data_IF_264088139841
#
_entry.id   IF_264088139841
#
_cell.length_a   1.000
_cell.length_b   1.000
_cell.length_c   1.000
_cell.angle_alpha   90.00
_cell.angle_beta   90.00
_cell.angle_gamma   90.00
#
_symmetry.space_group_name_H-M   'P 1'
#
loop_
_entity.id
_entity.type
_entity.pdbx_description
1 polymer ?
#
# COMPACT_ATOMS: atom_id res chain seq x y z
N UNK A 1 -18.25 -7.91 27.01
CA UNK A 1 -16.89 -7.44 26.14
C UNK A 1 -17.27 -7.60 25.02
N UNK A 2 -16.81 -6.46 23.89
CA UNK A 2 -17.32 -6.77 22.68
C UNK A 2 -15.72 -7.17 21.86
N UNK A 3 -15.66 -8.33 21.32
CA UNK A 3 -14.61 -9.17 20.51
C UNK A 3 -15.19 -9.06 18.68
N UNK A 4 -13.99 -8.36 17.92
CA UNK A 4 -13.92 -7.97 16.59
C UNK A 4 -14.11 -9.66 16.02
N UNK A 5 -14.85 -9.46 14.94
CA UNK A 5 -14.80 -10.68 14.49
C UNK A 5 -13.54 -10.75 14.00
N UNK A 6 -12.90 -11.96 13.59
CA UNK A 6 -11.60 -12.11 12.83
C UNK A 6 -11.85 -11.74 11.05
N UNK A 7 -11.05 -11.61 10.81
CA UNK A 7 -10.85 -10.98 8.94
C UNK A 7 -10.93 -12.72 8.46
N UNK A 8 -11.60 -12.39 6.92
CA UNK A 8 -11.50 -13.61 6.49
C UNK A 8 -10.68 -13.60 5.40
N UNK A 9 -10.01 -14.84 4.61
CA UNK A 9 -9.08 -14.38 3.77
C UNK A 9 -9.92 -13.75 2.26
N UNK A 10 -11.03 -13.84 2.28
CA UNK A 10 -11.92 -13.35 1.21
C UNK A 10 -12.07 -11.55 1.34
N UNK A 11 -12.17 -11.43 2.73
CA UNK A 11 -12.12 -9.37 2.80
C UNK A 11 -10.83 -9.52 2.73
N UNK A 12 -9.86 -9.97 3.36
CA UNK A 12 -8.48 -9.86 2.47
C UNK A 12 -8.34 -9.39 1.76
N UNK A 13 -8.70 -10.32 0.60
CA UNK A 13 -8.06 -10.32 -0.58
C UNK A 13 -9.04 -8.88 -1.31
N UNK A 14 -10.03 -8.81 -1.05
CA UNK A 14 -11.12 -7.66 -1.59
C UNK A 14 -10.55 -6.40 -1.14
N UNK A 15 -9.76 -6.48 0.40
CA UNK A 15 -8.89 -5.19 0.64
C UNK A 15 -7.91 -4.91 -0.05
N UNK A 16 -7.14 -5.78 -0.76
CA UNK A 16 -5.61 -5.73 -0.83
C UNK A 16 -6.21 -5.14 -2.62
N UNK A 17 -7.14 -5.67 -3.44
CA UNK A 17 -7.73 -4.37 -4.28
C UNK A 17 -7.99 -3.38 -4.12
N UNK A 18 -9.01 -3.14 -3.72
CA UNK A 18 -9.86 -1.77 -3.19
C UNK A 18 -8.20 -0.87 -2.44
N UNK A 19 -7.26 -1.51 -1.70
CA UNK A 19 -5.77 0.09 -1.71
C UNK A 19 -5.57 0.08 -3.13
N UNK A 20 -4.81 -0.90 -3.47
CA UNK A 20 -4.27 -0.83 -4.85
C UNK A 20 -5.27 0.21 -5.98
N UNK A 21 -6.36 -0.02 -6.07
CA UNK A 21 -7.06 1.05 -6.89
C UNK A 21 -7.45 1.95 -6.28
N UNK A 22 -7.46 2.30 -4.94
CA UNK A 22 -7.38 3.89 -4.54
C UNK A 22 -6.58 4.36 -4.68
N UNK A 23 -4.77 4.05 -4.83
CA UNK A 23 -3.24 4.51 -4.92
C UNK A 23 -3.82 4.79 -6.26
N UNK A 24 -4.25 3.89 -7.40
CA UNK A 24 -4.01 4.11 -8.80
C UNK A 24 -5.01 5.13 -9.14
N UNK A 25 -5.72 5.81 -8.85
CA UNK A 25 -6.51 6.87 -8.83
C UNK A 25 -6.40 8.02 -7.99
N UNK A 26 -5.18 7.70 -7.22
CA UNK A 26 -4.90 8.71 -6.25
C UNK A 26 -6.47 9.49 -5.44
N UNK A 27 -6.88 8.46 -4.74
CA UNK A 27 -7.70 8.60 -4.26
C UNK A 27 -8.02 9.97 -2.91
N UNK A 28 -9.01 10.65 -2.65
CA UNK A 28 -9.13 11.63 -1.56
C UNK A 28 -8.22 11.08 -0.15
N UNK A 29 -7.12 11.75 0.53
CA UNK A 29 -6.99 10.87 1.66
C UNK A 29 -8.16 10.36 2.90
N UNK A 30 -9.07 11.05 2.61
CA UNK A 30 -10.19 10.74 3.34
C UNK A 30 -10.68 9.22 3.03
N UNK A 31 -10.75 8.98 1.75
CA UNK A 31 -10.56 7.25 1.22
C UNK A 31 -10.01 6.34 1.35
N UNK A 32 -8.66 6.98 2.19
CA UNK A 32 -7.26 6.20 2.63
C UNK A 32 -7.40 6.34 4.02
N UNK A 33 -7.81 6.76 4.61
CA UNK A 33 -7.16 6.64 6.41
C UNK A 33 -8.09 5.60 7.05
N UNK A 34 -8.83 5.59 6.53
CA UNK A 34 -10.52 4.41 7.06
C UNK A 34 -9.46 2.88 6.94
N UNK A 35 -8.61 2.96 5.39
CA UNK A 35 -8.51 1.44 5.58
C UNK A 35 -6.58 1.22 6.40
N UNK A 36 -6.30 2.10 7.16
CA UNK A 36 -4.53 2.29 8.06
C UNK A 36 -5.25 2.01 9.29
N UNK A 37 -4.72 1.61 10.49
CA UNK A 37 -4.50 1.30 11.83
C UNK A 37 -5.11 2.33 12.47
N UNK A 38 -4.67 3.66 12.44
CA UNK A 38 -4.41 4.80 13.23
C UNK A 38 -3.14 4.98 13.90
N UNK A 39 -2.72 5.23 15.03
CA UNK A 39 -1.85 5.49 15.58
C UNK A 39 -0.18 4.15 15.92
N UNK A 40 -1.39 2.78 15.67
CA UNK A 40 -0.70 1.52 15.29
C UNK A 40 -0.02 1.40 14.07
N UNK A 41 0.12 2.07 13.25
CA UNK A 41 0.73 2.04 11.80
C UNK A 41 1.84 2.21 11.98
N UNK A 42 2.55 1.04 10.88
CA UNK A 42 3.96 1.12 10.84
C UNK A 42 4.09 0.77 9.46
N UNK A 43 4.67 1.68 8.60
CA UNK A 43 4.98 1.25 7.56
C UNK A 43 6.25 1.44 6.75
N UNK A 44 7.10 0.64 6.56
CA UNK A 44 8.69 0.35 6.21
C UNK A 44 8.64 0.18 4.98
N UNK A 45 9.13 1.42 3.82
CA UNK A 45 8.81 1.75 2.67
C UNK A 45 10.80 1.88 2.47
N UNK A 46 10.79 1.70 1.41
CA UNK A 46 12.81 1.67 0.96
C UNK A 46 13.32 2.96 1.41
N UNK A 47 12.34 4.34 1.47
CA UNK A 47 13.15 5.24 1.47
C UNK A 47 12.95 5.95 3.10
N UNK A 48 12.00 5.40 3.31
CA UNK A 48 11.62 6.02 5.57
C UNK A 48 11.06 4.46 6.06
N UNK A 49 10.91 4.93 7.08
CA UNK A 49 9.23 3.79 8.12
C UNK A 49 8.48 5.35 8.62
N UNK A 50 7.36 5.09 8.31
CA UNK A 50 6.46 5.84 8.80
C UNK A 50 5.51 5.40 10.19
N UNK A 51 5.41 6.31 10.89
CA UNK A 51 4.53 5.78 12.40
C UNK A 51 3.01 6.75 12.16
N UNK A 52 2.06 5.94 11.98
CA UNK A 52 0.59 6.62 12.47
C UNK A 52 0.01 7.67 11.21
N UNK A 53 -0.79 8.19 11.28
CA UNK A 53 -1.73 8.57 10.19
C UNK A 53 -0.85 10.38 9.89
N UNK A 54 -0.39 10.68 10.68
CA UNK A 54 0.29 12.33 10.17
C UNK A 54 1.52 11.78 9.19
N UNK A 55 1.89 11.09 9.55
CA UNK A 55 3.44 10.67 9.17
C UNK A 55 2.86 9.84 7.42
N UNK A 56 1.82 9.19 7.28
CA UNK A 56 1.30 8.77 6.21
C UNK A 56 0.89 9.91 5.60
N UNK A 57 0.43 10.50 5.45
CA UNK A 57 -0.71 11.68 4.88
C UNK A 57 0.28 12.47 4.49
N UNK A 58 1.56 12.92 5.01
CA UNK A 58 2.65 13.66 4.47
C UNK A 58 3.34 13.01 2.75
N UNK A 59 3.78 11.64 3.73
CA UNK A 59 3.80 10.83 2.56
C UNK A 59 3.36 11.05 1.45
N UNK A 60 1.92 10.15 1.80
CA UNK A 60 0.70 10.67 0.70
C UNK A 60 0.57 11.60 -0.30
N UNK A 61 0.52 13.06 0.34
CA UNK A 61 0.98 13.98 -0.64
C UNK A 61 2.05 14.17 -1.36
N UNK A 62 2.84 13.97 -0.92
CA UNK A 62 4.33 13.92 -1.68
C UNK A 62 4.23 13.01 -2.97
N UNK A 63 4.03 11.67 -2.50
CA UNK A 63 3.55 10.59 -3.75
C UNK A 63 2.64 11.00 -4.42
N UNK A 64 1.45 11.83 -4.73
CA UNK A 64 0.42 11.66 -5.34
C UNK A 64 1.11 13.16 -6.30
N UNK A 65 1.53 13.99 -5.80
CA UNK A 65 2.50 14.96 -6.54
C UNK A 65 3.45 14.59 -7.64
N UNK A 66 4.18 13.66 -7.04
CA UNK A 66 5.73 13.28 -7.92
C UNK A 66 5.12 12.24 -8.78
N UNK A 67 4.41 10.83 -8.73
CA UNK A 67 4.07 10.24 -9.69
C UNK A 67 2.45 10.62 -10.19
N UNK A 68 2.20 10.33 -11.68
CA UNK A 68 0.90 9.78 -12.38
C UNK A 68 1.05 8.34 -13.41
N UNK A 69 0.05 8.55 -13.58
CA UNK A 69 -0.57 7.37 -14.42
C UNK A 69 -0.22 5.80 -13.81
N UNK A 70 -0.63 6.09 -12.60
CA UNK A 70 -0.20 4.65 -11.96
C UNK A 70 -0.70 3.67 -11.91
N UNK A 71 -0.13 2.39 -11.90
CA UNK A 71 -0.94 1.45 -12.23
C UNK A 71 -0.03 0.01 -11.37
N UNK A 72 -0.87 -0.74 -10.30
CA UNK A 72 -0.57 -1.65 -9.38
C UNK A 72 -0.90 -3.09 -10.20
N UNK A 73 -0.34 -3.97 -10.03
CA UNK A 73 -0.84 -5.30 -10.40
C UNK A 73 -0.43 -6.25 -9.51
N UNK A 74 -1.33 -6.84 -9.29
CA UNK A 74 -0.83 -7.93 -8.68
C UNK A 74 -0.24 -9.60 -9.47
N UNK A 75 0.94 -9.55 -8.88
CA UNK A 75 2.01 -11.29 -9.32
C UNK A 75 1.17 -11.91 -8.70
N UNK A 76 1.80 -12.04 -7.05
CA UNK A 76 1.36 -13.19 -6.58
C UNK A 76 0.56 -12.70 -4.98
N UNK A 77 -0.01 -12.94 -4.09
CA UNK A 77 -0.63 -13.13 -3.33
C UNK A 77 -1.26 -14.15 -2.08
N UNK A 78 -0.31 -14.54 -1.03
CA UNK A 78 -0.99 -15.39 0.10
C UNK A 78 -1.47 -14.35 1.21
N UNK A 79 -2.57 -15.46 1.54
CA UNK A 79 -2.85 -15.15 2.72
C UNK A 79 -3.23 -15.73 3.91
N UNK A 80 -2.57 -15.68 4.86
CA UNK A 80 -2.73 -16.45 6.00
C UNK A 80 -3.57 -15.74 7.33
N UNK A 81 -4.54 -16.41 7.36
CA UNK A 81 -5.74 -15.98 8.56
C UNK A 81 -5.19 -16.92 9.84
N UNK A 82 -4.80 -15.91 10.87
CA UNK A 82 -5.49 -16.60 12.24
C UNK A 82 -6.73 -15.95 12.88
N UNK A 83 -6.96 -16.35 14.01
CA UNK A 83 -7.95 -15.89 14.82
C UNK A 83 -8.16 -14.12 15.34
N UNK A 84 -6.98 -13.96 14.93
CA UNK A 84 -6.82 -12.19 15.53
C UNK A 84 -6.20 -11.25 14.52
N UNK A 85 -5.40 -11.91 13.59
CA UNK A 85 -5.22 -11.19 12.14
C UNK A 85 -4.75 -11.92 11.06
N UNK A 86 -4.49 -11.32 9.78
CA UNK A 86 -4.04 -12.04 8.58
C UNK A 86 -2.69 -11.27 8.25
N UNK A 87 -1.87 -12.04 7.90
CA UNK A 87 -0.66 -11.74 7.35
C UNK A 87 -0.68 -12.06 6.23
N UNK A 88 -0.64 -11.02 5.16
CA UNK A 88 -0.33 -10.82 3.78
C UNK A 88 0.84 -10.87 2.91
N UNK A 89 1.59 -12.21 2.23
CA UNK A 89 2.84 -11.41 1.64
C UNK A 89 2.25 -11.95 -0.19
N UNK A 90 2.62 -10.83 -0.56
CA UNK A 90 2.38 -10.19 -2.28
C UNK A 90 3.28 -9.79 -2.98
N UNK A 91 3.55 -9.91 -3.89
CA UNK A 91 4.45 -9.10 -4.99
C UNK A 91 3.63 -8.30 -5.94
N UNK A 92 3.85 -7.07 -6.11
CA UNK A 92 3.16 -5.95 -6.83
C UNK A 92 3.80 -5.74 -8.19
N UNK A 93 3.01 -5.68 -8.54
CA UNK A 93 4.31 -4.73 -9.87
C UNK A 93 3.69 -3.54 -10.04
N UNK A 94 4.23 -2.10 -9.95
CA UNK A 94 3.77 -1.05 -9.57
C UNK A 94 4.63 -0.32 -11.29
N UNK A 95 3.75 0.42 -11.83
CA UNK A 95 3.98 1.23 -12.91
C UNK A 95 3.73 2.57 -13.19
N UNK A 96 4.34 3.31 -12.97
CA UNK A 96 4.70 4.88 -13.33
C UNK A 96 4.87 5.51 -14.16
N UNK A 97 4.71 7.20 -13.85
CA UNK A 97 5.53 8.04 -15.12
C UNK A 97 5.82 9.30 -13.20
N UNK A 98 7.11 9.84 -13.99
CA UNK A 98 7.28 10.88 -13.33
C UNK A 98 8.08 12.26 -14.06
N UNK A 99 7.85 13.36 -14.00
CA UNK A 99 8.80 14.37 -14.42
C UNK A 99 9.53 15.22 -14.39
N UNK A 100 11.08 15.42 -13.66
CA UNK A 100 11.58 16.36 -13.80
C UNK A 100 11.91 17.53 -14.21
N UNK A 101 11.03 18.75 -14.47
CA UNK A 101 11.65 19.84 -14.94
C UNK A 101 12.86 20.11 -14.61
N UNK A 102 13.67 20.50 -15.79
CA UNK A 102 13.32 20.87 -17.62
C UNK A 102 13.36 19.71 -18.52
N UNK A 103 12.85 18.55 -17.70
CA UNK A 103 13.52 17.57 -18.57
C UNK A 103 11.98 17.61 -19.75
N UNK A 104 12.73 17.38 -21.13
CA UNK A 104 12.24 17.57 -21.97
C UNK A 104 10.85 16.19 -22.16
N UNK A 105 10.82 14.95 -21.15
CA UNK A 105 9.77 14.08 -21.25
C UNK A 105 9.94 13.96 -20.28
N UNK A 106 8.58 13.22 -19.74
CA UNK A 106 8.46 12.08 -18.64
C UNK A 106 9.24 10.94 -18.03
N UNK A 107 9.79 10.48 -17.65
CA UNK A 107 10.55 9.17 -17.60
C UNK A 107 9.45 8.25 -16.81
N UNK A 108 9.58 7.03 -17.40
CA UNK A 108 8.18 5.62 -17.12
C UNK A 108 8.86 4.56 -15.97
N UNK A 109 8.57 4.38 -14.86
CA UNK A 109 8.96 3.42 -14.09
C UNK A 109 8.09 2.20 -13.91
N UNK A 110 8.50 1.04 -14.01
CA UNK A 110 8.24 -0.16 -14.14
C UNK A 110 9.09 -0.74 -12.35
N UNK A 111 8.57 -1.44 -11.38
CA UNK A 111 9.07 -2.03 -10.26
C UNK A 111 7.90 -3.57 -9.91
N UNK A 112 8.63 -4.37 -9.40
CA UNK A 112 7.96 -5.66 -8.83
C UNK A 112 8.45 -5.10 -7.24
N UNK A 113 7.32 -5.19 -6.26
CA UNK A 113 7.50 -5.17 -4.90
C UNK A 113 7.07 -6.27 -4.31
N UNK A 114 8.12 -6.75 -3.83
CA UNK A 114 7.64 -7.46 -3.05
C UNK A 114 7.54 -7.32 -1.71
N UNK A 115 5.94 -7.23 -0.61
CA UNK A 115 5.62 -6.67 0.43
C UNK A 115 5.08 -8.00 1.51
N UNK A 116 4.84 -7.34 2.79
CA UNK A 116 4.71 -8.50 3.93
C UNK A 116 3.20 -7.32 4.07
N UNK A 117 2.18 -7.34 4.77
CA UNK A 117 1.34 -6.98 5.71
C UNK A 117 0.47 -7.36 6.96
N UNK A 118 -0.14 -7.00 7.59
CA UNK A 118 -0.51 -7.62 8.94
C UNK A 118 -1.96 -6.91 8.40
N UNK A 119 -2.71 -7.36 8.59
CA UNK A 119 -4.26 -6.78 8.62
C UNK A 119 -4.76 -7.49 9.53
N UNK A 120 -5.92 -6.14 10.04
CA UNK A 120 -6.49 -6.87 11.63
C UNK A 120 -7.49 -5.67 11.31
N UNK A 121 -8.87 -6.33 12.18
CA UNK A 121 -10.26 -5.41 11.75
C UNK A 121 -10.02 -4.11 12.37
N UNK A 122 -10.49 -3.28 12.37
CA UNK A 122 -10.36 -1.69 12.76
C UNK A 122 -11.62 -1.75 13.93
N UNK A 123 -10.64 -1.26 15.00
CA UNK A 123 -11.91 -1.33 16.45
C UNK A 123 -12.86 -0.11 15.76
N UNK A 124 -12.32 1.06 14.76
CA UNK A 124 -13.15 2.47 14.76
C UNK A 124 -14.16 2.23 13.76
N UNK A 125 -13.98 1.30 11.93
CA UNK A 125 -14.64 1.13 11.19
C UNK A 125 -15.09 -0.60 11.51
N UNK A 126 -14.32 -1.35 12.23
CA UNK A 126 -15.25 -2.21 11.91
C UNK A 126 -14.85 -3.16 10.21
N UNK A 127 -13.75 -2.64 10.06
CA UNK A 127 -13.56 -3.06 8.45
C UNK A 127 -11.96 -3.32 8.42
N UNK A 128 -11.40 -4.09 7.85
CA UNK A 128 -9.99 -4.68 7.73
C UNK A 128 -9.44 -3.24 7.53
N UNK A 129 -8.06 -3.22 8.23
CA UNK A 129 -6.95 -2.20 8.22
C UNK A 129 -5.37 -2.72 7.64
N UNK A 130 -4.97 -2.07 7.72
CA UNK A 130 -3.75 -2.52 7.36
C UNK A 130 -2.71 -1.83 8.87
N UNK A 131 -2.07 -2.68 9.58
CA UNK A 131 -1.66 -2.64 10.97
C UNK A 131 0.44 -2.48 10.65
N UNK A 132 0.81 -3.06 9.86
CA UNK A 132 2.29 -3.14 9.67
C UNK A 132 2.32 -3.38 8.08
N UNK A 133 2.99 -2.62 7.12
CA UNK A 133 2.94 -2.47 5.38
C UNK A 133 4.65 -2.55 5.36
N UNK A 134 5.18 -3.47 5.11
CA UNK A 134 6.53 -3.80 4.93
C UNK A 134 7.08 -3.63 3.60
N UNK A 135 8.00 -2.82 2.68
CA UNK A 135 8.29 -3.35 1.27
C UNK A 135 9.61 -4.14 1.71
N UNK A 136 9.55 -5.26 1.53
CA UNK A 136 11.00 -6.15 1.55
C UNK A 136 12.13 -5.32 0.38
N UNK A 137 11.72 -5.49 -0.77
CA UNK A 137 12.04 -5.29 -1.99
C UNK A 137 11.45 -4.23 -3.26
N UNK A 138 12.05 -3.55 -3.47
CA UNK A 138 11.65 -2.94 -5.14
C UNK A 138 12.65 -3.00 -6.02
N UNK A 139 12.10 -3.65 -6.79
CA UNK A 139 13.30 -4.02 -7.94
C UNK A 139 12.37 -3.79 -9.55
N UNK A 140 13.59 -2.65 -10.18
CA UNK A 140 12.81 -2.41 -11.69
C UNK A 140 13.08 -3.63 -12.47
N UNK A 141 12.19 -3.18 -13.45
CA UNK A 141 11.81 -4.50 -14.25
C UNK A 141 13.18 -3.85 -15.20
N UNK A 142 13.45 -5.31 -16.39
CA UNK A 142 14.72 -5.18 -17.10
C UNK A 142 14.31 -4.03 -18.15
N UNK A 143 14.98 -3.04 -18.33
CA UNK A 143 15.15 -1.44 -19.33
C UNK A 143 14.73 -0.37 -18.64
N UNK A 144 13.87 -0.69 -17.41
CA UNK A 144 13.41 0.53 -16.54
C UNK A 144 14.85 1.07 -15.62
N UNK A 145 14.71 2.53 -15.59
CA UNK A 145 15.66 2.77 -14.29
C UNK A 145 15.07 2.64 -12.89
N UNK A 146 15.99 3.02 -12.37
CA UNK A 146 15.76 2.97 -10.50
C UNK A 146 14.87 4.25 -10.36
N UNK A 147 14.41 3.80 -9.01
CA UNK A 147 13.80 4.83 -8.54
C UNK A 147 14.49 6.77 -8.03
#
# INVERSE_FOLDING_TARGET
MNLLASVTESEVRQFVNDWYQKLDVHAPISEILPLLAGENLEMQLPETTLHGLDEFNSWYDRIIHTFFDEVHTLQTLDITTTRDLAEVQLVVRWEASRWNPPAPKSEKLAFDAAQRWVVMRSPTTQQPAIFTYIVDSLTPLPGYPNL
#
